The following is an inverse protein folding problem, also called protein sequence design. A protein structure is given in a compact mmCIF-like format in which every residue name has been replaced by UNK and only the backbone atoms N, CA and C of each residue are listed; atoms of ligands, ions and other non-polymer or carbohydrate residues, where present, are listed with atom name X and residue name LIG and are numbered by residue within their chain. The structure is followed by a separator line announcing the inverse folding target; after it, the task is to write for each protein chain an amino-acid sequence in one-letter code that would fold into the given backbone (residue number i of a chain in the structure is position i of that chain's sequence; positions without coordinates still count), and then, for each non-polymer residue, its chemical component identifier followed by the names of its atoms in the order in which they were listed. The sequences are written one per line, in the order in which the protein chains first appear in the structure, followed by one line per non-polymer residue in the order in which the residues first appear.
data_IF_118963676188
#
_entry.id   IF_118963676188
#
_cell.length_a   1.000
_cell.length_b   1.000
_cell.length_c   1.000
_cell.angle_alpha   90.00
_cell.angle_beta   90.00
_cell.angle_gamma   90.00
#
_symmetry.space_group_name_H-M   'P 1'
#
loop_
_entity.id
_entity.type
_entity.pdbx_description
1 polymer ?
#
# COMPACT_ATOMS: atom_id res chain seq x y z
N UNK A 1 -9.39 1.85 -30.93
CA UNK A 1 -9.54 3.16 -30.29
C UNK A 1 -8.62 3.71 -28.86
N UNK A 2 -7.84 4.41 -29.00
CA UNK A 2 -6.83 4.51 -27.76
C UNK A 2 -7.41 5.04 -27.16
N UNK A 3 -7.61 4.90 -25.52
CA UNK A 3 -8.06 5.77 -24.53
C UNK A 3 -7.27 6.96 -24.31
N UNK A 4 -7.45 7.80 -24.36
CA UNK A 4 -6.28 9.08 -23.59
C UNK A 4 -6.94 9.03 -21.57
N UNK A 5 -6.11 8.95 -21.28
CA UNK A 5 -6.42 9.28 -20.15
C UNK A 5 -6.57 10.81 -19.20
N UNK A 6 -7.87 11.14 -18.97
CA UNK A 6 -8.16 12.51 -18.62
C UNK A 6 -7.77 13.26 -17.70
N UNK A 7 -7.32 14.58 -18.03
CA UNK A 7 -6.02 15.36 -18.06
C UNK A 7 -5.96 15.44 -16.45
N UNK A 8 -7.16 15.55 -16.25
CA UNK A 8 -7.24 16.00 -14.33
C UNK A 8 -6.64 14.49 -13.32
N UNK A 9 -6.65 13.15 -14.32
CA UNK A 9 -5.94 12.06 -13.74
C UNK A 9 -4.41 12.10 -14.05
N UNK A 10 -4.11 12.77 -15.07
CA UNK A 10 -2.34 12.85 -15.38
C UNK A 10 -1.96 13.94 -14.66
N UNK A 11 -2.75 14.90 -14.11
CA UNK A 11 -2.17 15.21 -12.94
C UNK A 11 -1.93 15.18 -11.68
N UNK A 12 -3.21 14.20 -11.42
CA UNK A 12 -3.13 13.51 -9.95
C UNK A 12 -1.53 12.86 -9.96
N UNK A 13 -1.22 13.20 -8.58
CA UNK A 13 0.35 12.95 -7.94
C UNK A 13 0.17 11.34 -7.78
N UNK A 14 -0.83 10.72 -7.00
CA UNK A 14 -0.57 9.11 -7.25
C UNK A 14 -1.12 8.43 -8.26
N UNK A 15 -2.12 8.33 -9.15
CA UNK A 15 -2.23 8.30 -10.31
C UNK A 15 -1.11 8.35 -11.46
N UNK A 16 -0.20 9.56 -11.64
CA UNK A 16 1.01 9.70 -12.15
C UNK A 16 1.94 8.92 -11.65
N UNK A 17 2.16 8.26 -10.72
CA UNK A 17 3.40 8.01 -10.19
C UNK A 17 3.13 6.37 -10.40
N UNK A 18 1.72 5.86 -9.91
CA UNK A 18 1.39 4.04 -9.74
C UNK A 18 1.75 3.85 -11.43
N UNK A 19 0.51 4.63 -12.34
CA UNK A 19 0.46 4.37 -13.69
C UNK A 19 1.17 5.39 -14.63
N UNK A 20 2.51 4.75 -14.81
CA UNK A 20 3.78 5.50 -16.01
C UNK A 20 3.78 4.45 -17.31
N UNK A 21 2.84 5.98 -18.15
CA UNK A 21 3.00 4.88 -19.37
C UNK A 21 4.70 4.65 -19.98
N UNK A 22 4.23 3.23 -20.38
CA UNK A 22 5.69 2.37 -20.87
C UNK A 22 6.45 2.00 -19.83
N UNK A 23 6.12 1.69 -18.62
CA UNK A 23 7.16 1.71 -17.69
C UNK A 23 5.82 0.39 -16.72
N UNK A 24 6.87 -0.60 -15.70
CA UNK A 24 6.37 -1.16 -15.24
C UNK A 24 6.65 -0.61 -13.51
N UNK A 25 5.31 -0.15 -12.37
CA UNK A 25 6.06 -0.05 -11.31
C UNK A 25 5.38 -1.17 -10.48
N UNK A 26 5.81 -1.17 -9.48
CA UNK A 26 5.83 -1.98 -8.18
C UNK A 26 5.01 -1.50 -7.21
N UNK A 27 3.94 -2.41 -6.86
CA UNK A 27 3.47 -1.87 -5.14
C UNK A 27 3.67 -2.97 -4.65
N UNK A 28 3.46 -2.72 -2.99
CA UNK A 28 3.87 -3.45 -1.90
C UNK A 28 2.38 -3.64 -1.30
N UNK A 29 2.03 -4.85 -1.10
CA UNK A 29 0.81 -4.80 -0.09
C UNK A 29 1.32 -4.52 2.03
N UNK A 30 0.84 -3.81 2.22
CA UNK A 30 1.00 -4.08 3.85
C UNK A 30 -0.21 -4.55 5.06
N UNK A 31 -0.25 -5.29 5.93
CA UNK A 31 1.40 -5.90 6.52
C UNK A 31 2.34 -6.81 5.78
N UNK A 32 3.87 -6.30 5.84
CA UNK A 32 4.44 -7.48 4.89
C UNK A 32 4.53 -9.07 5.36
N UNK A 33 4.56 -8.93 7.02
CA UNK A 33 4.95 -10.05 7.92
C UNK A 33 3.82 -10.48 8.84
N UNK A 34 3.40 -11.65 9.21
CA UNK A 34 2.46 -12.24 9.80
C UNK A 34 3.46 -13.40 10.82
N UNK A 35 2.92 -13.17 12.08
CA UNK A 35 3.02 -14.31 13.41
C UNK A 35 2.35 -15.97 12.37
N UNK A 36 2.89 -16.74 12.52
CA UNK A 36 2.70 -18.40 12.01
C UNK A 36 1.33 -18.64 13.37
N UNK A 37 0.40 -19.17 12.81
CA UNK A 37 -1.27 -18.99 13.40
C UNK A 37 -1.53 -18.25 14.84
N UNK A 38 -1.12 -17.01 13.68
CA UNK A 38 -2.09 -15.88 14.33
C UNK A 38 -2.52 -14.45 13.67
N UNK A 39 -4.28 -14.37 13.78
CA UNK A 39 -4.55 -12.99 13.01
C UNK A 39 -3.93 -11.62 12.74
N UNK A 40 -2.58 -11.42 13.77
CA UNK A 40 -1.95 -10.48 13.38
C UNK A 40 -0.95 -10.10 12.98
N UNK A 41 -0.54 -9.45 12.54
CA UNK A 41 0.59 -8.68 11.46
C UNK A 41 1.34 -8.81 12.20
N UNK A 42 3.22 -9.04 11.85
CA UNK A 42 4.29 -8.75 12.56
C UNK A 42 4.72 -7.54 11.93
N UNK A 43 4.66 -6.29 13.06
CA UNK A 43 5.06 -5.20 13.05
C UNK A 43 6.11 -4.78 12.74
N UNK A 44 7.28 -5.65 13.38
CA UNK A 44 9.00 -5.64 13.39
C UNK A 44 9.34 -4.97 12.09
N UNK A 45 9.85 -3.56 12.34
CA UNK A 45 10.84 -2.75 11.33
C UNK A 45 9.43 -2.42 10.24
N UNK A 46 8.44 -2.26 10.31
CA UNK A 46 7.59 -2.11 9.74
C UNK A 46 7.71 -0.50 9.33
N UNK A 47 7.91 0.72 9.94
CA UNK A 47 7.99 1.73 9.74
C UNK A 47 9.19 2.03 8.86
N UNK A 48 10.84 1.01 9.50
CA UNK A 48 11.88 1.50 8.39
C UNK A 48 11.74 0.79 7.03
N UNK A 49 10.67 -0.49 7.05
CA UNK A 49 10.51 -0.64 5.34
C UNK A 49 9.72 -0.40 4.52
N UNK A 50 8.65 0.69 5.45
CA UNK A 50 7.77 1.49 4.23
C UNK A 50 8.50 2.77 4.15
N UNK A 51 9.71 3.38 5.07
CA UNK A 51 10.28 4.31 4.49
C UNK A 51 11.76 3.97 3.49
N UNK A 52 11.95 2.83 3.33
CA UNK A 52 12.86 2.33 2.40
C UNK A 52 11.70 2.21 1.00
N UNK A 53 10.97 1.43 1.41
CA UNK A 53 9.96 1.25 -0.05
C UNK A 53 9.61 2.68 -0.72
N UNK A 54 9.20 3.54 0.00
CA UNK A 54 9.22 4.99 -0.36
C UNK A 54 10.33 5.95 -0.86
N UNK A 55 11.97 5.66 -0.10
CA UNK A 55 12.88 5.96 -1.00
C UNK A 55 12.80 5.10 -2.15
N UNK A 56 12.75 4.16 -2.31
CA UNK A 56 13.08 3.30 -3.20
C UNK A 56 12.52 2.92 -4.75
N UNK A 57 12.04 4.13 -4.68
CA UNK A 57 11.10 4.76 -5.97
C UNK A 57 9.80 3.44 -5.99
N UNK A 58 9.13 2.65 -5.21
CA UNK A 58 7.99 2.02 -5.47
C UNK A 58 6.68 2.76 -5.70
N UNK A 59 5.77 2.23 -6.63
CA UNK A 59 4.56 3.55 -7.13
C UNK A 59 3.34 3.16 -6.35
N UNK A 60 3.31 2.17 -4.76
CA UNK A 60 2.12 2.36 -4.26
C UNK A 60 2.61 1.41 -3.36
N UNK A 61 1.50 1.74 -2.23
CA UNK A 61 1.42 1.30 -0.59
C UNK A 61 0.41 0.79 -0.50
N UNK A 62 -0.78 -0.49 -0.60
CA UNK A 62 -1.99 -0.97 -0.69
C UNK A 62 -2.29 -1.25 0.91
N UNK A 63 -3.18 -0.80 1.42
CA UNK A 63 -3.41 -1.47 2.89
C UNK A 63 -4.54 -2.08 2.58
N UNK A 64 -5.03 -3.08 3.46
CA UNK A 64 -6.58 -3.99 3.13
C UNK A 64 -7.19 -3.62 4.30
N UNK A 65 -8.86 -3.63 3.88
CA UNK A 65 -9.56 -2.95 4.63
C UNK A 65 -10.12 -4.52 4.92
N UNK A 66 -9.54 -5.36 6.17
CA UNK A 66 -10.35 -6.85 6.16
C UNK A 66 -10.57 -6.68 8.12
N UNK A 67 -11.80 -6.16 8.12
CA UNK A 67 -12.26 -6.25 9.45
C UNK A 67 -12.37 -7.19 10.62
N UNK A 68 -12.38 -8.29 9.45
CA UNK A 68 -12.74 -9.90 10.77
C UNK A 68 -12.05 -10.33 10.06
N UNK A 69 -11.29 -11.22 10.30
CA UNK A 69 -10.12 -12.42 10.16
C UNK A 69 -11.37 -13.70 9.79
N UNK A 70 -10.55 -14.37 9.03
CA UNK A 70 -11.07 -15.52 8.07
C UNK A 70 -10.14 -16.66 8.02
N UNK A 71 -9.77 -17.51 8.40
CA UNK A 71 -8.59 -18.70 7.98
C UNK A 71 -9.05 -19.31 6.95
N UNK A 72 -10.36 -19.41 6.13
CA UNK A 72 -10.28 -19.63 5.11
C UNK A 72 -9.93 -19.01 4.23
N UNK A 73 -9.91 -18.25 4.04
CA UNK A 73 -9.70 -17.07 3.01
C UNK A 73 -8.32 -17.25 3.07
N UNK A 74 -7.30 -17.70 3.31
CA UNK A 74 -6.02 -17.44 3.07
C UNK A 74 -5.19 -16.08 3.81
N UNK A 75 -5.87 -15.14 4.62
CA UNK A 75 -5.98 -14.07 4.97
C UNK A 75 -4.78 -14.25 6.30
N UNK A 76 -3.52 -13.84 6.40
CA UNK A 76 -2.23 -13.17 7.50
C UNK A 76 -3.20 -12.27 8.64
N UNK A 77 -4.55 -11.83 8.30
CA UNK A 77 -5.16 -11.08 9.24
C UNK A 77 -4.77 -9.46 8.70
N UNK A 78 -5.60 -8.62 9.01
CA UNK A 78 -5.38 -7.33 9.29
C UNK A 78 -6.14 -6.55 10.26
N UNK A 79 -5.68 -6.46 11.25
CA UNK A 79 -6.93 -5.81 12.40
C UNK A 79 -6.67 -4.30 12.84
N UNK A 80 -5.67 -3.74 12.16
CA UNK A 80 -5.22 -2.58 11.99
C UNK A 80 -6.38 -1.59 11.63
N UNK A 81 -7.00 -0.70 11.95
CA UNK A 81 -7.68 0.13 11.21
C UNK A 81 -6.75 1.33 10.40
N UNK A 82 -8.02 0.75 9.08
CA UNK A 82 -7.58 1.79 8.09
C UNK A 82 -7.44 2.66 7.55
N UNK A 83 -7.75 3.50 8.53
CA UNK A 83 -8.09 5.07 8.71
C UNK A 83 -6.87 5.32 9.11
N UNK A 84 -6.81 5.01 10.64
CA UNK A 84 -5.42 5.15 11.15
C UNK A 84 -4.00 4.94 10.82
N UNK A 85 -4.08 3.80 10.22
CA UNK A 85 -2.81 3.31 9.37
C UNK A 85 -2.64 4.05 8.34
N UNK A 86 -3.49 4.76 7.54
CA UNK A 86 -3.49 5.60 6.11
C UNK A 86 -2.82 6.52 7.12
N UNK A 87 -3.07 7.46 7.75
CA UNK A 87 -3.08 8.71 8.76
C UNK A 87 -1.31 8.62 8.58
N UNK A 88 -1.14 7.52 9.83
CA UNK A 88 -0.01 6.82 9.74
C UNK A 88 1.21 6.89 9.22
N UNK A 89 0.68 6.69 7.80
CA UNK A 89 1.77 6.03 6.81
C UNK A 89 2.18 7.10 5.86
N UNK A 90 0.57 8.30 5.74
CA UNK A 90 1.43 9.48 5.06
C UNK A 90 2.02 10.75 5.69
N UNK A 91 2.02 10.28 7.01
CA UNK A 91 3.45 11.24 8.09
C UNK A 91 4.56 10.61 8.15
N UNK A 92 4.89 9.24 7.71
CA UNK A 92 6.66 8.99 7.42
C UNK A 92 7.28 8.33 6.01
N UNK A 93 5.89 8.94 5.23
CA UNK A 93 5.97 8.92 2.93
C UNK A 93 6.33 10.21 2.96
N UNK A 94 6.87 10.53 1.94
CA UNK A 94 6.85 11.86 0.63
C UNK A 94 6.37 11.02 -0.39
N UNK A 95 6.47 10.18 -0.92
CA UNK A 95 6.47 10.40 -2.59
C UNK A 95 5.77 8.94 -2.75
N UNK A 96 5.63 7.81 -2.15
CA UNK A 96 5.25 6.50 -2.41
C UNK A 96 3.21 7.01 -2.31
N UNK A 97 2.80 6.21 -3.20
CA UNK A 97 1.38 6.34 -3.23
C UNK A 97 0.55 5.62 -2.70
N UNK A 98 -0.34 5.77 -1.65
CA UNK A 98 -1.34 5.15 -0.22
C UNK A 98 -2.69 4.96 -0.71
N UNK A 99 -3.09 3.74 -0.75
CA UNK A 99 -4.23 3.27 -0.92
C UNK A 99 -4.68 2.26 -0.18
N UNK A 100 -5.90 1.89 -0.81
CA UNK A 100 -6.91 0.86 0.01
C UNK A 100 -7.80 -0.19 -0.78
#
# INVERSE_FOLDING_TARGET
MEKTVPQHLQNHRGFARTFQPGKLTLGLIAPFMGYADSPFPDMTDFTALVKQADGAGLGALWVRDVPFYDPNFGDVGQIHDITATLGYLSAITEHITLGS
#
